data_IF_550238640131
#
_entry.id   IF_550238640131
#
_cell.length_a   1.000
_cell.length_b   1.000
_cell.length_c   1.000
_cell.angle_alpha   90.00
_cell.angle_beta   90.00
_cell.angle_gamma   90.00
#
_symmetry.space_group_name_H-M   'P 1'
#
loop_
_entity.id
_entity.type
_entity.pdbx_description
1 polymer ?
#
# COMPACT_ATOMS: atom_id res chain seq x y z
N UNK A 1 -6.71 76.91 61.17
CA UNK A 1 -7.09 76.44 59.65
C UNK A 1 -6.01 75.02 59.64
N UNK A 2 -7.34 74.32 59.10
CA UNK A 2 -7.15 72.67 58.75
C UNK A 2 -5.77 71.95 58.21
N UNK A 3 -5.28 71.04 58.89
CA UNK A 3 -4.91 69.67 57.37
C UNK A 3 -4.57 68.64 58.74
N UNK A 4 -5.85 67.42 58.08
CA UNK A 4 -5.98 66.50 58.61
C UNK A 4 -5.14 64.99 57.60
N UNK A 5 -4.03 64.70 57.95
CA UNK A 5 -3.38 63.80 56.71
C UNK A 5 -3.65 62.54 56.63
N UNK A 6 -4.32 62.52 55.57
CA UNK A 6 -5.14 61.08 54.83
C UNK A 6 -4.23 60.27 55.03
N UNK A 7 -4.70 59.21 55.98
CA UNK A 7 -3.16 57.92 55.93
C UNK A 7 -3.93 56.84 54.71
N UNK A 8 -3.15 56.77 53.95
CA UNK A 8 -3.35 55.74 52.47
C UNK A 8 -3.16 54.23 53.95
N UNK A 9 -4.24 53.77 53.55
CA UNK A 9 -4.55 52.17 54.24
C UNK A 9 -3.84 51.49 52.78
N UNK A 10 -3.09 50.80 52.83
CA UNK A 10 -2.25 49.93 51.72
C UNK A 10 -2.89 48.75 52.14
N UNK A 11 -4.34 48.63 51.67
CA UNK A 11 -4.79 46.87 51.12
C UNK A 11 -3.62 45.84 50.43
N UNK A 12 -2.87 45.02 51.77
CA UNK A 12 -2.39 43.80 51.16
C UNK A 12 -3.39 43.19 50.56
N UNK A 13 -3.16 42.21 49.54
CA UNK A 13 -3.80 41.10 48.95
C UNK A 13 -3.44 39.87 49.79
N UNK A 14 -4.59 39.05 50.14
CA UNK A 14 -4.05 38.18 51.23
C UNK A 14 -3.76 37.24 50.41
N UNK A 15 -2.83 36.35 51.01
CA UNK A 15 -2.27 35.15 50.27
C UNK A 15 -3.08 34.06 49.63
N UNK A 16 -3.91 34.13 50.30
CA UNK A 16 -4.82 33.25 50.12
C UNK A 16 -5.86 33.60 48.49
N UNK A 17 -6.14 34.63 48.44
CA UNK A 17 -6.41 34.87 47.05
C UNK A 17 -5.82 34.96 45.88
N UNK A 18 -4.41 35.20 45.97
CA UNK A 18 -3.63 35.31 44.89
C UNK A 18 -3.13 33.60 44.97
N UNK A 19 -3.44 32.91 45.87
CA UNK A 19 -3.28 31.06 45.64
C UNK A 19 -4.64 31.29 44.79
N UNK A 20 -5.55 31.49 44.76
CA UNK A 20 -6.76 31.06 44.45
C UNK A 20 -7.00 31.77 42.98
N UNK A 21 -6.60 32.58 42.75
CA UNK A 21 -6.00 33.24 41.73
C UNK A 21 -4.94 32.42 40.26
N UNK A 22 -3.99 31.94 40.52
CA UNK A 22 -3.23 31.02 39.97
C UNK A 22 -3.50 29.74 39.67
N UNK A 23 -4.03 29.19 40.68
CA UNK A 23 -4.68 28.14 41.22
C UNK A 23 -6.39 27.80 39.14
N UNK A 24 -6.48 29.35 39.22
CA UNK A 24 -7.35 28.83 38.42
C UNK A 24 -6.85 29.23 36.93
N UNK A 25 -5.77 30.01 37.04
CA UNK A 25 -4.87 30.00 35.77
C UNK A 25 -4.54 29.13 35.21
N UNK A 26 -4.18 28.33 36.54
CA UNK A 26 -3.74 26.53 35.94
C UNK A 26 -4.40 25.76 35.56
N UNK A 27 -5.54 26.01 36.52
CA UNK A 27 -6.99 24.47 35.89
C UNK A 27 -7.36 24.96 34.18
N UNK A 28 -7.04 26.30 33.87
CA UNK A 28 -7.64 26.81 33.09
C UNK A 28 -6.68 26.90 31.39
N UNK A 29 -4.97 26.43 32.03
CA UNK A 29 -4.24 26.03 31.23
C UNK A 29 -4.01 24.67 30.75
N UNK A 30 -4.32 23.99 31.90
CA UNK A 30 -4.43 22.36 31.44
C UNK A 30 -5.61 21.90 31.03
N UNK A 31 -6.57 22.59 31.06
CA UNK A 31 -8.39 22.43 30.13
C UNK A 31 -7.60 22.89 28.72
N UNK A 32 -7.29 23.67 28.48
CA UNK A 32 -6.81 24.28 26.77
C UNK A 32 -5.96 23.38 26.84
N UNK A 33 -4.65 23.12 27.55
CA UNK A 33 -3.97 22.21 26.43
C UNK A 33 -4.32 20.42 26.24
N UNK A 34 -5.42 20.12 27.08
CA UNK A 34 -6.19 18.73 27.06
C UNK A 34 -7.34 19.16 25.44
N UNK A 35 -7.75 20.31 25.44
CA UNK A 35 -8.67 20.37 24.25
C UNK A 35 -7.43 20.57 22.84
N UNK A 36 -6.41 21.03 22.74
CA UNK A 36 -5.41 20.98 21.52
C UNK A 36 -4.79 19.68 21.77
N UNK A 37 -4.53 18.70 22.59
CA UNK A 37 -4.40 17.28 22.19
C UNK A 37 -5.26 16.90 21.14
N UNK A 38 -6.66 17.00 21.53
CA UNK A 38 -7.68 16.40 21.06
C UNK A 38 -8.07 16.90 19.54
N UNK A 39 -8.16 18.02 19.76
CA UNK A 39 -8.26 19.03 18.61
C UNK A 39 -7.32 18.48 17.59
N UNK A 40 -5.74 18.69 17.91
CA UNK A 40 -4.79 18.05 16.97
C UNK A 40 -4.89 16.49 16.23
N UNK A 41 -5.32 15.73 17.42
CA UNK A 41 -5.65 14.19 16.88
C UNK A 41 -7.35 13.61 15.66
N UNK A 42 -8.22 14.92 15.88
CA UNK A 42 -9.04 14.83 14.80
C UNK A 42 -8.62 15.90 14.02
N UNK A 43 -7.71 17.11 13.59
CA UNK A 43 -7.34 17.11 12.56
C UNK A 43 -6.27 16.42 11.53
N UNK A 44 -5.33 15.25 12.77
CA UNK A 44 -4.45 14.09 11.81
C UNK A 44 -5.66 13.24 11.15
N UNK A 45 -6.53 13.00 11.31
CA UNK A 45 -7.67 11.94 11.53
C UNK A 45 -8.37 12.66 10.01
N UNK A 46 -8.82 13.98 10.75
CA UNK A 46 -9.46 14.79 8.99
C UNK A 46 -8.49 14.44 7.36
N UNK A 47 -7.23 14.57 8.04
CA UNK A 47 -6.47 15.35 6.56
C UNK A 47 -5.85 13.39 5.86
N UNK A 48 -5.66 12.19 7.02
CA UNK A 48 -5.92 11.04 6.66
C UNK A 48 -6.98 10.82 5.71
N UNK A 49 -8.07 10.77 6.34
CA UNK A 49 -9.00 10.50 5.72
C UNK A 49 -9.53 11.30 4.16
N UNK A 50 -9.17 12.42 4.17
CA UNK A 50 -9.21 12.77 3.17
C UNK A 50 -7.92 12.50 2.18
N UNK A 51 -6.71 12.55 2.53
CA UNK A 51 -5.81 11.77 1.55
C UNK A 51 -6.29 10.57 0.83
N UNK A 52 -6.52 9.85 1.75
CA UNK A 52 -6.86 8.51 1.41
C UNK A 52 -8.30 8.32 -0.13
N UNK A 53 -8.84 9.08 0.61
CA UNK A 53 -10.11 9.31 -0.47
C UNK A 53 -9.53 10.30 -1.80
N UNK A 54 -8.79 11.00 -1.85
CA UNK A 54 -8.00 11.77 -2.64
C UNK A 54 -7.21 10.87 -3.68
N UNK A 55 -6.22 9.84 -3.13
CA UNK A 55 -5.62 8.64 -3.55
C UNK A 55 -6.74 7.36 -4.13
N UNK A 56 -7.88 7.18 -3.52
CA UNK A 56 -8.74 6.19 -4.36
C UNK A 56 -9.46 6.68 -5.93
N UNK A 57 -9.27 8.16 -5.83
CA UNK A 57 -9.68 9.01 -6.96
C UNK A 57 -8.48 8.77 -7.98
N UNK A 58 -7.47 9.15 -7.35
CA UNK A 58 -6.44 9.25 -8.55
C UNK A 58 -6.33 7.51 -8.90
N UNK A 59 -5.92 6.73 -8.31
CA UNK A 59 -6.10 5.40 -8.47
C UNK A 59 -6.47 5.00 -9.57
N UNK A 60 -8.24 5.39 -9.01
CA UNK A 60 -9.89 4.56 -10.32
C UNK A 60 -8.46 5.20 -11.61
N UNK A 61 -8.88 6.93 -11.51
CA UNK A 61 -8.70 7.35 -12.62
C UNK A 61 -7.09 6.70 -13.71
N UNK A 62 -6.11 6.94 -12.94
CA UNK A 62 -4.53 6.07 -13.48
C UNK A 62 -5.11 4.68 -14.26
N UNK A 63 -5.82 4.15 -13.39
CA UNK A 63 -5.46 2.35 -13.50
C UNK A 63 -7.26 2.58 -15.19
N UNK A 64 -7.91 2.93 -14.63
CA UNK A 64 -8.85 2.91 -15.70
C UNK A 64 -7.88 3.88 -17.14
N UNK A 65 -7.66 4.45 -16.82
CA UNK A 65 -6.97 5.46 -18.05
C UNK A 65 -5.67 4.25 -18.78
N UNK A 66 -5.37 3.71 -17.93
CA UNK A 66 -3.86 2.79 -18.02
C UNK A 66 -4.35 1.20 -19.18
N UNK A 67 -5.32 0.54 -18.60
CA UNK A 67 -6.55 -0.15 -19.12
C UNK A 67 -7.03 -0.08 -20.37
N UNK A 68 -7.33 1.05 -20.25
CA UNK A 68 -8.10 1.10 -21.45
C UNK A 68 -7.09 1.72 -22.52
N UNK A 69 -5.84 2.02 -22.42
CA UNK A 69 -4.89 2.30 -23.43
C UNK A 69 -4.63 1.25 -23.21
N UNK A 70 -4.47 -0.18 -22.84
CA UNK A 70 -3.81 -1.74 -22.77
C UNK A 70 -4.71 -2.67 -23.93
N UNK A 71 -3.86 -3.72 -24.48
CA UNK A 71 -5.01 -4.80 -25.05
C UNK A 71 -5.51 -5.67 -24.06
N UNK A 72 -6.15 -6.32 -24.08
CA UNK A 72 -6.84 -7.61 -23.49
C UNK A 72 -5.89 -8.42 -22.99
N UNK A 73 -5.62 -8.25 -21.44
CA UNK A 73 -4.74 -9.19 -20.69
C UNK A 73 -4.81 -10.42 -20.40
N UNK A 74 -4.07 -11.31 -19.90
CA UNK A 74 -4.48 -12.81 -19.18
C UNK A 74 -4.46 -12.61 -17.50
N UNK A 75 -5.04 -12.84 -17.01
CA UNK A 75 -5.37 -13.37 -15.59
C UNK A 75 -4.94 -14.62 -15.26
N UNK A 76 -5.04 -15.35 -15.97
CA UNK A 76 -4.59 -17.23 -15.72
C UNK A 76 -4.01 -17.87 -16.75
N UNK A 77 -3.41 -19.03 -16.27
CA UNK A 77 -2.62 -19.94 -17.05
C UNK A 77 -3.62 -21.45 -16.43
N UNK A 78 -2.88 -22.48 -17.65
CA UNK A 78 -3.34 -23.66 -17.49
C UNK A 78 -2.39 -25.16 -16.84
N UNK A 79 -2.98 -25.32 -15.64
CA UNK A 79 -2.44 -26.74 -15.17
C UNK A 79 -3.14 -27.52 -15.26
N UNK A 80 -2.74 -28.64 -15.76
CA UNK A 80 -3.52 -29.54 -15.50
C UNK A 80 -4.84 -29.59 -16.44
N UNK A 81 -5.08 -29.05 -17.13
CA UNK A 81 -6.39 -28.71 -18.83
C UNK A 81 -7.15 -27.88 -17.55
N UNK A 82 -6.96 -27.28 -15.97
CA UNK A 82 -7.70 -26.36 -15.30
C UNK A 82 -7.12 -25.26 -15.68
N UNK A 83 -7.97 -23.82 -15.30
CA UNK A 83 -7.68 -22.61 -15.55
C UNK A 83 -7.44 -22.18 -14.09
N UNK A 84 -6.16 -21.73 -13.58
CA UNK A 84 -5.50 -21.46 -12.54
C UNK A 84 -5.06 -19.90 -12.32
N UNK A 85 -5.11 -19.12 -11.06
CA UNK A 85 -4.41 -17.70 -11.08
C UNK A 85 -3.29 -17.77 -10.84
N UNK A 86 -2.10 -17.60 -11.33
CA UNK A 86 -0.63 -17.33 -10.78
C UNK A 86 -0.80 -16.85 -9.65
N UNK A 87 -0.04 -17.27 -8.73
CA UNK A 87 0.36 -16.34 -7.75
C UNK A 87 1.96 -16.42 -7.12
N UNK A 88 2.85 -16.77 -8.43
CA UNK A 88 3.96 -16.59 -8.25
C UNK A 88 4.49 -16.17 -9.92
N UNK A 89 5.49 -15.17 -9.99
CA UNK A 89 6.07 -15.17 -11.10
C UNK A 89 6.57 -16.50 -11.79
N UNK A 90 6.92 -17.30 -11.13
CA UNK A 90 7.24 -18.27 -12.01
C UNK A 90 6.01 -19.36 -12.33
N UNK A 91 4.97 -19.27 -12.50
CA UNK A 91 3.69 -19.63 -12.14
C UNK A 91 3.00 -18.71 -13.57
N UNK A 92 3.45 -17.10 -13.83
CA UNK A 92 3.21 -16.43 -14.78
C UNK A 92 3.95 -16.84 -15.65
N UNK A 93 5.23 -17.30 -15.36
CA UNK A 93 5.86 -17.30 -16.63
C UNK A 93 6.60 -18.47 -17.45
N UNK A 94 6.07 -20.08 -16.84
CA UNK A 94 6.38 -21.14 -17.10
C UNK A 94 5.47 -22.14 -16.51
N UNK A 95 5.21 -23.66 -16.76
CA UNK A 95 6.24 -24.76 -17.81
C UNK A 95 4.86 -25.31 -19.23
N UNK A 96 5.10 -25.39 -19.84
CA UNK A 96 4.92 -26.66 -20.64
C UNK A 96 4.06 -26.46 -21.94
N UNK A 97 3.84 -25.23 -22.67
CA UNK A 97 3.40 -25.25 -24.18
C UNK A 97 3.06 -23.89 -24.52
N UNK A 98 3.11 -23.58 -25.82
CA UNK A 98 2.70 -22.44 -25.73
C UNK A 98 2.18 -21.10 -26.23
N UNK A 99 1.49 -21.23 -24.81
CA UNK A 99 0.30 -20.19 -23.83
C UNK A 99 0.47 -20.07 -22.74
N UNK A 100 1.72 -20.01 -22.01
CA UNK A 100 1.73 -20.04 -20.30
C UNK A 100 2.05 -18.44 -19.84
N UNK A 101 1.38 -17.84 -20.38
CA UNK A 101 2.62 -16.33 -19.96
C UNK A 101 1.23 -15.79 -19.32
N UNK A 102 1.17 -15.22 -18.03
CA UNK A 102 -0.22 -14.36 -17.92
C UNK A 102 0.57 -12.70 -17.29
N UNK A 103 -0.36 -11.87 -17.74
CA UNK A 103 0.07 -10.27 -17.38
C UNK A 103 -0.49 -9.78 -16.23
N UNK A 104 -1.00 -10.80 -14.84
CA UNK A 104 -1.27 -10.96 -13.79
C UNK A 104 -0.99 -11.93 -12.96
N UNK A 105 -0.27 -11.52 -11.71
CA UNK A 105 0.38 -12.57 -10.20
C UNK A 105 0.08 -11.50 -9.28
N UNK A 106 -0.57 -12.55 -8.27
CA UNK A 106 -0.05 -11.51 -6.60
C UNK A 106 -0.60 -12.68 -5.39
N UNK A 107 0.41 -12.34 -4.88
CA UNK A 107 0.33 -13.52 -3.61
C UNK A 107 0.48 -12.44 -2.26
N UNK A 108 0.51 -13.51 -1.48
CA UNK A 108 0.56 -12.27 0.06
C UNK A 108 1.81 -10.56 0.21
N UNK A 109 2.61 -11.15 -0.41
CA UNK A 109 3.75 -10.34 -0.42
C UNK A 109 3.51 -9.47 -1.22
N UNK A 110 2.68 -9.46 -2.25
CA UNK A 110 2.35 -8.23 -3.57
C UNK A 110 2.50 -9.28 -4.49
N UNK A 111 2.48 -8.31 -6.00
CA UNK A 111 1.82 -8.92 -6.91
C UNK A 111 2.62 -7.81 -8.31
N UNK A 112 2.03 -8.15 -9.21
CA UNK A 112 2.88 -7.30 -10.60
C UNK A 112 0.86 -7.55 -11.66
N UNK A 113 0.89 -6.35 -12.17
CA UNK A 113 -0.18 -6.59 -13.71
C UNK A 113 0.44 -5.81 -14.86
N UNK A 114 0.75 -6.32 -15.41
CA UNK A 114 1.18 -5.56 -16.56
C UNK A 114 0.40 -6.05 -18.13
N UNK A 115 -0.02 -4.73 -18.39
CA UNK A 115 -1.02 -4.13 -18.99
C UNK A 115 -0.35 -4.12 -20.73
N UNK A 116 0.66 -4.14 -21.09
CA UNK A 116 1.43 -4.00 -22.10
C UNK A 116 1.90 -2.49 -22.42
N UNK A 117 1.28 -1.56 -21.92
CA UNK A 117 1.84 0.29 -21.56
C UNK A 117 2.59 0.30 -20.70
N UNK A 118 1.99 -0.13 -19.43
CA UNK A 118 2.33 0.15 -18.53
C UNK A 118 2.34 -1.12 -17.44
N UNK A 119 2.93 -1.76 -16.59
CA UNK A 119 3.31 -2.80 -15.50
C UNK A 119 2.90 -1.83 -13.79
N UNK A 120 2.35 -2.49 -13.27
CA UNK A 120 2.19 -1.78 -12.05
C UNK A 120 2.51 -3.05 -11.26
N UNK A 121 3.29 -2.29 -10.05
CA UNK A 121 4.38 -3.11 -9.22
C UNK A 121 4.17 -2.83 -7.54
N UNK A 122 3.35 -3.75 -6.74
CA UNK A 122 3.66 -3.72 -5.70
C UNK A 122 3.71 -4.30 -4.35
N UNK A 123 3.78 -3.82 -3.05
CA UNK A 123 3.66 -5.09 -2.39
C UNK A 123 2.97 -4.92 -1.47
N UNK A 124 2.21 -5.74 -0.39
CA UNK A 124 1.55 -5.61 0.90
C UNK A 124 2.07 -4.55 1.74
N UNK A 125 1.53 -4.04 3.23
CA UNK A 125 1.29 -3.61 4.18
C UNK A 125 2.06 -4.57 5.27
N UNK A 126 1.53 -5.54 4.91
CA UNK A 126 2.44 -6.65 5.71
C UNK A 126 3.83 -6.81 5.13
N UNK A 127 4.22 -7.23 4.04
CA UNK A 127 5.28 -7.05 3.41
C UNK A 127 6.34 -6.04 3.69
N UNK A 128 5.92 -4.94 3.03
CA UNK A 128 6.48 -3.53 3.65
C UNK A 128 7.16 -3.62 5.16
N UNK A 129 6.18 -4.01 6.28
CA UNK A 129 6.25 -3.68 7.81
C UNK A 129 7.31 -5.23 7.87
N UNK A 130 7.22 -6.10 7.81
CA UNK A 130 8.14 -6.95 7.59
C UNK A 130 9.68 -6.87 7.51
N UNK A 131 9.85 -6.11 6.15
CA UNK A 131 10.95 -5.72 5.68
C UNK A 131 11.94 -4.27 6.28
N UNK A 132 11.18 -3.27 7.18
CA UNK A 132 11.78 -2.49 8.37
C UNK A 132 12.07 -3.35 9.58
N UNK A 133 11.51 -4.50 10.29
CA UNK A 133 11.99 -5.80 11.13
C UNK A 133 13.63 -6.24 10.60
N UNK A 134 14.10 -6.43 9.43
CA UNK A 134 15.45 -7.02 9.44
C UNK A 134 16.32 -5.77 8.55
N UNK A 135 17.18 -5.52 9.57
CA UNK A 135 18.55 -5.07 9.35
C UNK A 135 19.66 -5.57 8.55
N UNK A 136 19.74 -5.21 7.01
CA UNK A 136 20.28 -5.78 6.14
C UNK A 136 21.75 -6.54 6.40
N UNK A 137 22.27 -7.45 6.48
CA UNK A 137 23.73 -7.58 5.39
C UNK A 137 23.93 -8.27 3.80
N UNK A 138 24.81 -7.33 3.77
CA UNK A 138 24.47 -7.63 1.96
C UNK A 138 24.75 -9.08 1.57
N UNK A 139 23.25 -9.17 0.34
CA UNK A 139 23.41 -10.27 -0.12
C UNK A 139 21.74 -10.93 -0.01
N UNK A 140 21.44 -10.89 1.05
CA UNK A 140 19.80 -11.84 1.07
C UNK A 140 18.17 -11.16 0.19
N UNK A 141 17.72 -12.02 -0.28
CA UNK A 141 16.01 -11.65 -0.64
C UNK A 141 15.50 -11.64 0.56
N UNK A 142 14.88 -10.34 1.20
CA UNK A 142 13.89 -10.30 1.90
C UNK A 142 12.56 -10.93 1.48
N UNK A 143 12.07 -11.99 2.14
CA UNK A 143 11.25 -12.80 1.64
C UNK A 143 10.02 -12.23 3.17
N UNK A 144 8.89 -12.16 2.60
CA UNK A 144 7.48 -12.22 3.31
C UNK A 144 6.98 -13.67 3.38
N UNK A 145 6.98 -14.20 4.69
CA UNK A 145 5.94 -15.11 4.94
C UNK A 145 4.68 -15.26 5.95
N UNK A 146 3.71 -15.38 5.37
CA UNK A 146 2.40 -14.93 6.31
C UNK A 146 2.06 -16.34 7.18
N UNK A 147 2.15 -16.33 8.72
CA UNK A 147 1.77 -17.22 9.21
C UNK A 147 0.85 -18.20 8.79
N UNK A 148 0.84 -19.44 8.75
CA UNK A 148 -0.14 -20.07 8.46
C UNK A 148 -1.05 -20.29 6.64
N UNK A 149 0.05 -19.80 6.06
CA UNK A 149 0.26 -19.96 4.87
C UNK A 149 0.50 -21.20 4.28
N UNK A 150 -0.30 -22.02 3.53
CA UNK A 150 -0.02 -23.38 2.78
C UNK A 150 0.25 -23.47 1.75
N UNK A 151 -0.02 -22.15 0.76
CA UNK A 151 0.45 -21.77 -0.43
C UNK A 151 2.09 -20.65 -0.69
N UNK A 152 2.27 -20.68 0.45
CA UNK A 152 3.67 -20.23 0.61
C UNK A 152 4.70 -21.15 -0.02
N UNK A 153 5.71 -21.02 -1.20
CA UNK A 153 6.77 -21.31 -1.21
C UNK A 153 7.71 -21.25 0.29
N UNK A 154 8.35 -22.46 -0.11
CA UNK A 154 9.75 -22.99 1.06
C UNK A 154 10.31 -21.63 1.09
N UNK A 155 10.20 -21.03 2.21
CA UNK A 155 11.27 -19.70 2.29
C UNK A 155 10.26 -18.42 2.42
N UNK A 156 9.18 -18.11 2.07
CA UNK A 156 7.95 -17.31 1.88
C UNK A 156 8.42 -16.39 0.49
N UNK A 157 7.21 -15.38 0.11
CA UNK A 157 7.33 -14.74 -1.39
C UNK A 157 8.22 -13.68 -1.46
N UNK A 158 8.72 -13.23 -2.18
CA UNK A 158 9.64 -12.74 -2.64
C UNK A 158 9.04 -10.88 -2.31
N UNK A 159 9.66 -10.09 -1.64
CA UNK A 159 9.77 -8.59 -1.83
C UNK A 159 10.39 -8.23 -2.96
N UNK A 160 9.08 -6.26 -3.56
CA UNK A 160 10.22 -6.39 -4.35
C UNK A 160 11.02 -4.61 -4.36
N UNK A 161 11.77 -4.56 -4.74
CA UNK A 161 12.47 -3.73 -4.50
C UNK A 161 12.98 -2.28 -5.62
N UNK A 162 12.73 -1.23 -5.25
CA UNK A 162 13.38 -0.43 -6.33
C UNK A 162 14.84 0.20 -6.16
N UNK A 163 16.00 0.77 -6.64
CA UNK A 163 17.32 1.05 -6.04
C UNK A 163 16.83 2.95 -6.31
N UNK A 164 17.39 3.00 -5.11
CA UNK A 164 18.03 4.64 -5.09
C UNK A 164 19.16 5.18 -5.26
N UNK A 165 19.69 5.72 -5.46
CA UNK A 165 21.25 6.27 -5.54
C UNK A 165 21.40 7.35 -4.15
N UNK A 166 22.13 6.93 -2.84
CA UNK A 166 22.07 7.74 -1.94
C UNK A 166 22.69 9.19 -2.54
N UNK A 167 23.39 9.99 -1.21
CA UNK A 167 24.27 10.62 -1.44
C UNK A 167 25.38 10.53 -1.48
N UNK A 168 26.21 9.68 -1.29
CA UNK A 168 27.18 9.40 -1.08
C UNK A 168 27.41 8.05 -2.26
N UNK A 169 26.72 8.44 -3.03
CA UNK A 169 27.51 7.40 -4.47
C UNK A 169 26.60 5.34 -4.02
N UNK A 170 25.95 5.16 -3.00
CA UNK A 170 25.34 3.64 -2.33
C UNK A 170 24.24 4.36 -3.00
N UNK A 171 24.12 2.66 -3.63
CA UNK A 171 22.85 2.06 -4.11
C UNK A 171 21.87 1.82 -2.66
N UNK A 172 21.24 2.23 -2.63
CA UNK A 172 20.05 2.13 -1.51
C UNK A 172 18.78 1.41 -1.80
N UNK A 173 18.26 0.34 -1.56
CA UNK A 173 17.16 -0.44 -1.63
C UNK A 173 15.83 -0.12 -0.97
N UNK A 174 14.84 0.02 -1.50
CA UNK A 174 13.39 0.85 -1.12
C UNK A 174 13.03 0.00 -1.28
N UNK A 175 11.98 -0.64 -0.41
CA UNK A 175 10.90 -1.92 -0.66
C UNK A 175 9.29 -0.70 -1.90
N UNK A 176 9.09 -1.39 -2.92
CA UNK A 176 7.67 -0.99 -3.64
C UNK A 176 6.54 -0.46 -2.81
N UNK A 177 6.27 0.63 -2.57
CA UNK A 177 4.83 0.59 -2.25
C UNK A 177 4.03 0.45 -3.16
N UNK A 178 3.65 1.27 -4.30
CA UNK A 178 2.61 1.27 -5.19
C UNK A 178 3.02 1.95 -6.23
N UNK A 179 3.83 1.07 -7.78
CA UNK A 179 4.63 2.05 -8.39
C UNK A 179 3.69 1.78 -9.69
N UNK A 180 3.93 2.47 -10.86
CA UNK A 180 3.72 1.84 -12.28
C UNK A 180 4.94 2.24 -13.02
N UNK A 181 5.13 1.14 -13.91
CA UNK A 181 6.40 1.61 -14.78
C UNK A 181 5.90 1.22 -16.18
N UNK A 182 6.89 2.27 -17.09
CA UNK A 182 6.05 2.28 -18.69
C UNK A 182 6.69 1.02 -18.78
N UNK A 183 6.25 -0.17 -19.39
CA UNK A 183 7.36 -1.22 -20.07
C UNK A 183 6.05 -2.10 -21.32
N UNK A 184 6.18 -1.96 -22.48
CA UNK A 184 5.49 -2.13 -23.59
C UNK A 184 5.59 -3.04 -23.93
N UNK A 185 7.07 -4.51 -23.25
CA UNK A 185 7.02 -5.51 -23.84
C UNK A 185 7.02 -6.53 -22.80
N UNK A 186 5.88 -5.73 -21.28
CA UNK A 186 5.71 -6.79 -20.25
C UNK A 186 6.56 -7.41 -19.63
N UNK A 187 8.26 -6.72 -20.02
CA UNK A 187 9.10 -7.92 -19.17
C UNK A 187 9.40 -7.41 -17.64
N UNK A 188 8.30 -6.74 -17.38
CA UNK A 188 8.15 -7.08 -15.85
C UNK A 188 7.11 -8.32 -15.06
N UNK A 189 6.49 -8.86 -16.04
CA UNK A 189 5.56 -10.21 -15.86
C UNK A 189 6.76 -10.99 -16.14
N UNK A 190 7.36 -11.06 -17.63
CA UNK A 190 8.56 -12.21 -18.08
C UNK A 190 9.71 -12.23 -17.00
N UNK A 191 9.92 -13.89 -17.04
CA UNK A 191 11.08 -14.10 -16.60
C UNK A 191 12.37 -14.06 -18.14
N UNK A 192 13.44 -13.27 -18.21
CA UNK A 192 14.94 -14.00 -18.90
C UNK A 192 14.69 -15.38 -18.27
N UNK A 193 14.78 -16.31 -19.36
CA UNK A 193 14.48 -17.60 -18.79
C UNK A 193 15.92 -18.38 -18.62
N UNK A 194 16.80 -17.75 -17.54
CA UNK A 194 17.73 -17.62 -17.09
C UNK A 194 17.55 -17.67 -15.33
N UNK A 195 16.54 -16.75 -14.69
CA UNK A 195 16.78 -16.48 -13.59
C UNK A 195 15.97 -17.12 -12.90
N UNK A 196 16.50 -18.07 -11.98
CA UNK A 196 15.79 -18.57 -10.80
C UNK A 196 15.05 -17.94 -10.16
N UNK A 197 13.95 -18.07 -9.76
CA UNK A 197 13.22 -17.66 -8.74
C UNK A 197 13.48 -17.35 -7.39
N UNK A 198 14.76 -17.13 -7.32
CA UNK A 198 15.31 -17.60 -5.70
C UNK A 198 16.09 -16.11 -5.77
N UNK A 199 16.45 -15.73 -7.05
CA UNK A 199 17.68 -14.29 -7.21
C UNK A 199 17.17 -13.12 -6.79
N UNK A 200 17.87 -12.43 -6.14
CA UNK A 200 17.58 -11.16 -6.25
C UNK A 200 17.75 -9.67 -7.02
N UNK A 201 17.57 -10.53 -8.21
CA UNK A 201 17.84 -9.67 -9.40
C UNK A 201 16.27 -9.09 -9.76
N UNK A 202 14.97 -9.60 -9.22
CA UNK A 202 14.23 -8.98 -9.63
C UNK A 202 13.99 -7.40 -8.95
N UNK A 203 14.60 -6.90 -8.20
CA UNK A 203 14.81 -5.49 -7.66
C UNK A 203 15.59 -4.60 -8.78
N UNK A 204 16.56 -5.33 -9.24
CA UNK A 204 17.09 -4.77 -10.70
C UNK A 204 16.74 -4.29 -11.80
N UNK A 205 16.10 -4.61 -11.93
CA UNK A 205 14.62 -4.82 -13.10
C UNK A 205 13.69 -3.59 -13.37
N UNK A 206 13.61 -2.86 -11.60
CA UNK A 206 12.53 -1.89 -11.25
C UNK A 206 13.41 -0.65 -11.86
N UNK A 207 14.97 -0.56 -12.23
CA UNK A 207 15.49 0.68 -12.17
C UNK A 207 15.26 1.77 -11.10
N UNK A 208 16.31 3.12 -11.36
CA UNK A 208 15.93 4.29 -10.65
C UNK A 208 14.75 4.94 -10.19
N UNK A 209 14.91 6.01 -9.54
CA UNK A 209 13.57 6.40 -8.66
C UNK A 209 13.07 7.13 -9.99
N UNK A 210 13.36 7.59 -11.57
CA UNK A 210 13.43 8.14 -12.85
C UNK A 210 12.17 7.14 -13.55
N UNK A 211 12.30 6.28 -13.49
CA UNK A 211 11.84 5.03 -14.27
C UNK A 211 10.33 4.48 -14.18
N UNK A 212 10.15 5.05 -12.67
CA UNK A 212 8.96 5.05 -12.24
C UNK A 212 8.00 5.88 -11.73
N UNK A 213 6.45 5.95 -11.86
CA UNK A 213 5.49 6.91 -11.07
C UNK A 213 4.94 6.17 -9.68
N UNK A 214 5.24 6.72 -8.61
CA UNK A 214 4.33 6.57 -7.59
C UNK A 214 3.02 6.73 -7.69
N UNK A 215 1.86 5.33 -7.45
CA UNK A 215 0.80 5.54 -7.70
C UNK A 215 0.05 6.22 -6.91
N UNK A 216 0.47 6.34 -5.31
CA UNK A 216 0.31 6.93 -3.98
C UNK A 216 0.18 8.27 -4.22
N UNK A 217 1.40 8.98 -5.40
CA UNK A 217 2.07 9.61 -5.09
C UNK A 217 2.92 10.02 -3.93
N UNK A 218 3.37 11.27 -3.47
CA UNK A 218 4.42 11.65 -2.40
C UNK A 218 3.64 12.14 -1.36
N UNK A 219 2.75 11.65 -0.69
CA UNK A 219 1.45 11.78 0.45
C UNK A 219 2.43 11.33 1.85
N UNK A 220 1.93 12.00 3.08
CA UNK A 220 2.87 12.27 3.96
C UNK A 220 2.34 10.77 5.21
N UNK A 221 1.07 10.61 4.63
CA UNK A 221 0.50 9.14 5.29
C UNK A 221 0.95 7.67 4.89
N UNK A 222 2.21 7.72 4.31
CA UNK A 222 2.73 6.44 3.59
C UNK A 222 1.83 5.21 3.44
N UNK A 223 0.21 5.46 2.65
CA UNK A 223 -0.49 5.08 2.02
C UNK A 223 0.06 3.66 1.44
N UNK A 224 -0.19 2.51 1.64
CA UNK A 224 -0.06 1.33 1.17
C UNK A 224 -1.25 -0.09 0.45
N UNK A 225 -0.92 -0.71 -0.13
CA UNK A 225 -1.80 -1.92 -0.79
C UNK A 225 -2.30 -3.05 0.11
N UNK A 226 -2.72 -3.42 0.52
CA UNK A 226 -3.48 -4.32 1.28
C UNK A 226 -3.63 -5.81 1.09
N UNK A 227 -4.71 -5.46 -0.21
CA UNK A 227 -5.13 -6.31 -1.26
C UNK A 227 -4.98 -5.52 -2.66
N UNK A 228 -4.94 -6.77 -3.18
CA UNK A 228 -5.23 -6.10 -4.85
C UNK A 228 -5.42 -7.34 -5.47
N UNK A 229 -6.66 -7.28 -6.35
CA UNK A 229 -7.91 -8.55 -6.92
C UNK A 229 -7.89 -7.63 -8.28
N UNK A 230 -8.25 -9.08 -9.14
CA UNK A 230 -8.57 -8.43 -10.43
C UNK A 230 -9.23 -9.98 -10.93
N UNK A 231 -10.31 -9.85 -11.45
CA UNK A 231 -11.54 -10.61 -11.34
C UNK A 231 -11.83 -10.62 -13.43
N UNK A 232 -12.66 -11.47 -14.20
CA UNK A 232 -13.14 -11.23 -15.31
C UNK A 232 -14.77 -11.70 -14.97
N UNK A 233 -15.99 -11.22 -15.31
CA UNK A 233 -17.03 -11.37 -15.08
C UNK A 233 -17.59 -12.64 -15.84
N UNK A 234 -16.47 -13.04 -16.51
CA UNK A 234 -16.37 -14.60 -17.81
C UNK A 234 -15.50 -15.61 -16.95
N UNK A 235 -15.62 -16.71 -16.37
CA UNK A 235 -15.01 -17.85 -15.85
C UNK A 235 -14.14 -18.87 -17.21
N UNK A 236 -13.15 -18.13 -17.22
CA UNK A 236 -12.87 -19.82 -18.89
C UNK A 236 -13.08 -20.77 -18.19
N UNK A 237 -13.72 -21.59 -18.99
CA UNK A 237 -13.63 -23.29 -19.10
C UNK A 237 -12.00 -23.51 -19.52
N UNK A 238 -12.28 -24.76 -19.17
CA UNK A 238 -10.77 -25.62 -20.22
C UNK A 238 -10.80 -25.57 -21.36
N UNK A 239 -12.45 -25.48 -22.46
CA UNK A 239 -12.68 -25.59 -23.43
C UNK A 239 -12.68 -24.21 -24.32
N UNK A 240 -12.39 -23.13 -22.95
CA UNK A 240 -12.60 -21.35 -23.60
C UNK A 240 -11.16 -20.94 -24.05
N UNK A 241 -10.21 -21.78 -23.71
CA UNK A 241 -8.35 -21.39 -23.59
C UNK A 241 -8.05 -21.23 -25.33
N UNK A 242 -8.84 -20.40 -25.80
CA UNK A 242 -8.21 -19.57 -27.33
C UNK A 242 -7.34 -18.89 -27.10
N UNK A 243 -6.28 -18.59 -27.87
CA UNK A 243 -5.40 -17.72 -27.89
C UNK A 243 -6.18 -15.89 -28.16
N UNK A 244 -7.49 -16.15 -28.04
CA UNK A 244 -8.16 -14.78 -28.61
C UNK A 244 -8.57 -14.49 -27.13
N UNK A 245 -7.81 -14.01 -26.44
CA UNK A 245 -7.70 -13.26 -25.20
C UNK A 245 -9.06 -12.53 -25.18
N UNK A 246 -9.34 -11.63 -26.17
CA UNK A 246 -10.24 -10.97 -26.59
C UNK A 246 -11.82 -11.70 -26.35
N UNK A 247 -12.15 -12.36 -26.78
CA UNK A 247 -13.13 -13.36 -26.63
C UNK A 247 -13.49 -13.68 -24.83
N UNK A 248 -12.28 -14.19 -24.46
CA UNK A 248 -12.33 -13.89 -22.75
C UNK A 248 -13.00 -12.86 -22.16
N UNK A 249 -12.93 -11.45 -21.77
CA UNK A 249 -13.01 -10.47 -21.35
C UNK A 249 -12.41 -9.33 -21.89
N UNK A 250 -12.90 -8.19 -22.32
CA UNK A 250 -12.35 -6.37 -22.13
C UNK A 250 -12.90 -6.04 -20.35
N UNK A 251 -13.66 -6.46 -20.15
CA UNK A 251 -13.99 -5.66 -18.90
C UNK A 251 -13.29 -7.04 -17.40
N UNK A 252 -13.15 -6.00 -16.44
CA UNK A 252 -12.11 -6.39 -15.58
C UNK A 252 -12.58 -5.69 -14.05
N UNK A 253 -12.97 -6.52 -13.38
CA UNK A 253 -13.02 -5.87 -12.02
C UNK A 253 -12.29 -6.31 -10.57
N UNK A 254 -11.66 -5.07 -10.81
CA UNK A 254 -10.56 -4.44 -10.05
C UNK A 254 -11.22 -4.39 -8.69
N UNK A 255 -10.37 -4.62 -7.63
CA UNK A 255 -10.80 -4.30 -6.09
C UNK A 255 -9.31 -3.94 -5.88
N UNK A 256 -9.22 -3.05 -4.55
CA UNK A 256 -7.97 -2.79 -3.52
C UNK A 256 -8.60 -2.23 -2.48
N UNK A 257 -7.53 -2.63 -1.31
CA UNK A 257 -7.58 -2.11 -0.16
C UNK A 257 -6.32 -1.23 0.28
N UNK A 258 -6.65 0.34 0.74
CA UNK A 258 -5.26 1.40 0.76
C UNK A 258 -5.79 1.24 2.20
N UNK A 259 -4.76 1.65 2.99
CA UNK A 259 -4.64 2.22 4.25
C UNK A 259 -3.02 2.45 4.41
N UNK A 260 -3.15 3.36 5.78
CA UNK A 260 -1.93 3.69 6.20
C UNK A 260 -1.21 2.77 6.74
N UNK A 261 0.31 2.86 6.35
CA UNK A 261 1.59 2.09 6.37
C UNK A 261 2.03 1.54 7.62
N UNK A 262 1.47 2.44 9.03
CA UNK A 262 1.64 2.52 10.31
C UNK A 262 0.67 1.42 11.28
N UNK A 263 -0.40 1.96 10.34
CA UNK A 263 -1.77 1.29 11.20
C UNK A 263 -1.62 -0.42 11.20
N UNK A 264 -2.54 -0.70 12.31
CA UNK A 264 -2.66 -2.28 13.37
C UNK A 264 -3.67 -2.82 12.44
N UNK A 265 -4.08 -2.47 11.13
CA UNK A 265 -4.75 -3.04 10.08
C UNK A 265 -4.03 -4.33 9.92
N UNK A 266 -4.82 -5.83 10.51
CA UNK A 266 -4.23 -6.77 9.62
C UNK A 266 -2.42 -7.42 10.52
N UNK A 267 -2.14 -6.84 11.95
CA UNK A 267 -1.24 -7.62 12.60
C UNK A 267 -1.42 -9.47 12.90
N UNK A 268 -0.29 -10.19 12.25
CA UNK A 268 0.07 -11.04 12.57
C UNK A 268 -0.51 -12.86 11.98
N UNK A 269 -1.63 -12.71 11.60
CA UNK A 269 -2.40 -13.71 11.40
C UNK A 269 -2.55 -14.14 9.59
N UNK A 270 -2.37 -12.90 8.95
CA UNK A 270 -2.57 -13.46 7.11
C UNK A 270 -4.17 -12.59 7.11
N UNK A 271 -4.48 -11.73 6.28
CA UNK A 271 -4.77 -11.62 4.93
C UNK A 271 -6.48 -12.05 5.07
N UNK A 272 -7.31 -10.91 5.33
CA UNK A 272 -9.05 -10.78 4.44
C UNK A 272 -9.66 -11.91 5.35
N UNK A 273 -9.50 -11.34 6.60
CA UNK A 273 -10.96 -11.64 7.29
C UNK A 273 -12.19 -10.42 6.96
N UNK A 274 -13.07 -10.65 6.51
CA UNK A 274 -14.25 -9.91 6.03
C UNK A 274 -14.15 -8.35 6.24
N UNK A 275 -13.40 -7.63 7.36
CA UNK A 275 -14.06 -6.79 7.96
C UNK A 275 -12.88 -5.54 7.13
N UNK A 276 -11.45 -5.80 7.19
CA UNK A 276 -10.58 -5.05 6.57
C UNK A 276 -11.20 -3.43 7.60
N UNK A 277 -10.84 -3.51 9.12
CA UNK A 277 -11.05 -2.46 9.69
C UNK A 277 -9.82 -1.99 10.40
N UNK A 278 -9.69 -0.80 10.95
CA UNK A 278 -9.10 -0.33 11.87
C UNK A 278 -8.83 -0.74 13.12
N UNK A 279 -7.82 -1.37 13.88
CA UNK A 279 -8.36 -1.71 15.19
C UNK A 279 -8.50 -0.82 16.08
N UNK A 280 -9.89 -0.89 17.31
CA UNK A 280 -9.86 0.59 18.28
C UNK A 280 -8.68 0.66 18.75
N UNK A 281 -8.40 1.99 19.46
CA UNK A 281 -7.39 2.52 20.46
C UNK A 281 -6.54 1.96 21.30
N UNK A 282 -7.89 1.02 21.75
CA UNK A 282 -7.24 0.45 23.07
C UNK A 282 -6.71 -0.92 22.75
N UNK A 283 -6.78 -1.87 21.37
CA UNK A 283 -6.22 -2.65 20.90
C UNK A 283 -5.06 -2.52 20.01
N UNK A 284 -5.15 -0.95 19.56
CA UNK A 284 -3.65 -0.40 18.84
C UNK A 284 -2.88 -0.89 19.23
N UNK A 285 -1.34 -1.99 18.70
CA UNK A 285 -0.47 -2.10 19.37
C UNK A 285 0.88 -1.16 18.60
N UNK A 286 0.38 -0.38 17.30
CA UNK A 286 1.39 -0.28 16.92
C UNK A 286 1.17 1.46 16.12
N UNK A 287 0.02 1.93 16.52
CA UNK A 287 -0.92 3.19 15.99
C UNK A 287 -0.67 3.60 17.05
N UNK A 288 0.14 4.14 17.95
CA UNK A 288 0.54 4.85 19.64
C UNK A 288 0.69 6.29 19.03
N UNK A 289 -0.07 7.49 18.35
CA UNK A 289 0.14 8.27 17.97
C UNK A 289 -0.48 9.20 16.67
N UNK A 290 -0.41 8.06 15.36
CA UNK A 290 -1.49 8.09 14.02
C UNK A 290 -2.82 7.67 13.94
N UNK A 291 -3.26 8.10 13.06
CA UNK A 291 -4.98 7.97 13.13
C UNK A 291 -4.75 6.89 11.87
N UNK A 292 -5.36 5.85 12.01
CA UNK A 292 -5.29 4.57 11.37
C UNK A 292 -6.57 4.84 10.28
N UNK A 293 -6.71 4.87 8.70
CA UNK A 293 -7.34 4.67 7.94
C UNK A 293 -7.29 3.74 6.99
N UNK A 294 -8.75 3.09 6.11
CA UNK A 294 -8.95 2.25 5.19
C UNK A 294 -9.65 2.35 4.43
N UNK A 295 -9.17 2.51 3.11
CA UNK A 295 -10.25 2.44 2.22
C UNK A 295 -10.37 1.20 1.42
N UNK A 296 -11.65 0.65 0.59
CA UNK A 296 -11.85 -0.72 -0.11
C UNK A 296 -12.44 0.29 -1.43
N UNK A 297 -11.43 -0.05 -2.64
CA UNK A 297 -11.85 0.69 -3.84
C UNK A 297 -12.09 -0.63 -4.78
N UNK A 298 -13.17 -0.31 -5.41
CA UNK A 298 -13.85 -1.23 -6.67
C UNK A 298 -14.02 -0.49 -7.66
N UNK A 299 -13.81 -0.82 -8.61
CA UNK A 299 -14.12 -0.28 -9.59
C UNK A 299 -14.08 -1.41 -11.03
N UNK A 300 -14.81 -0.88 -12.20
CA UNK A 300 -14.93 -1.87 -13.53
C UNK A 300 -13.60 -0.83 -14.12
N UNK A 301 -12.79 -1.52 -14.98
CA UNK A 301 -12.07 -1.17 -16.00
C UNK A 301 -12.26 -1.87 -17.32
N UNK A 302 -12.33 -0.99 -18.57
CA UNK A 302 -12.49 -1.48 -19.90
C UNK A 302 -10.96 -1.35 -20.48
N UNK A 303 -10.32 -2.60 -21.29
CA UNK A 303 -9.93 -2.43 -22.40
C UNK A 303 -9.94 -1.69 -23.72
N UNK A 304 -9.33 -0.89 -24.31
CA UNK A 304 -9.54 0.03 -25.15
C UNK A 304 -9.47 -0.70 -26.68
N UNK A 305 -8.96 -1.56 -27.07
CA UNK A 305 -8.24 -1.95 -28.05
C UNK A 305 -8.62 -3.13 -28.38
N UNK A 306 -9.46 -3.88 -29.33
CA UNK A 306 -9.72 -5.38 -30.29
C UNK A 306 -8.73 -4.69 -31.45
N UNK A 307 -7.60 -4.72 -31.61
CA UNK A 307 -6.65 -5.01 -32.62
C UNK A 307 -6.11 -5.85 -33.39
N UNK A 308 -6.81 -5.96 -34.70
CA UNK A 308 -6.63 -7.24 -35.56
C UNK A 308 -5.19 -6.75 -35.92
#
# INVERSE_FOLDING_TARGET
MSRMRKSQRREGFTLIELVLSIGFIGSLLILISLIIIQVMGLYNKGLTLKEVNEVSRIVVRDMQQSVSSADAFRLQFVEDDQPVYAKTLQQAVSPGGNNSEVDYYSNDAGGRLCTGVYSYIWNTGGAIRATRSTVFGAGGATRYSTPGSTSAPSGGYPIQFVTRTATDGSAEQIPVRFIKKRDPAKEMCRLPAGDTATSTTHDSALGDEADYASVFGSGNNELVLYNFSIETPLKPTSEQRTDDITAISTFYYIKLTVGTQNGDENTQNGLISSNQVCKPPAQATQNEGEYCAVNKIEFVARTGRIGN
#
